data_IF_698527141416
#
_entry.id   IF_698527141416
#
_cell.length_a   1.000
_cell.length_b   1.000
_cell.length_c   1.000
_cell.angle_alpha   90.00
_cell.angle_beta   90.00
_cell.angle_gamma   90.00
#
_symmetry.space_group_name_H-M   'P 1'
#
loop_
_entity.id
_entity.type
_entity.pdbx_description
1 polymer ?
#
# COMPACT_ATOMS: atom_id res chain seq x y z
N UNK A 1 -23.73 1.61 2.54
CA UNK A 1 -23.43 1.38 3.89
C UNK A 1 -22.24 0.78 4.10
N UNK A 2 -21.25 1.42 4.93
CA UNK A 2 -19.07 1.63 4.48
C UNK A 2 -19.36 0.62 5.55
N UNK A 3 -17.84 -0.66 5.62
CA UNK A 3 -17.57 -1.02 6.13
C UNK A 3 -16.82 -0.43 6.60
N UNK A 4 -17.50 -0.01 8.34
CA UNK A 4 -17.17 1.66 9.16
C UNK A 4 -15.60 1.57 9.53
N UNK A 5 -15.00 0.64 9.79
CA UNK A 5 -13.92 0.33 10.57
C UNK A 5 -12.47 0.47 9.33
N UNK A 6 -12.96 -0.02 7.98
CA UNK A 6 -11.99 0.18 7.07
C UNK A 6 -12.50 1.42 6.19
N UNK A 7 -12.85 2.00 6.23
CA UNK A 7 -13.60 3.16 5.79
C UNK A 7 -12.63 4.28 6.32
N UNK A 8 -13.21 4.01 7.71
CA UNK A 8 -12.17 4.93 8.69
C UNK A 8 -10.40 5.06 8.66
N UNK A 9 -10.35 3.29 8.65
CA UNK A 9 -8.77 3.53 8.39
C UNK A 9 -7.93 4.00 7.21
N UNK A 10 -8.62 3.81 6.01
CA UNK A 10 -8.65 4.84 4.85
C UNK A 10 -8.65 5.85 5.02
N UNK A 11 -9.54 6.81 5.36
CA UNK A 11 -9.65 7.97 5.90
C UNK A 11 -8.57 8.62 6.71
N UNK A 12 -8.74 8.45 7.48
CA UNK A 12 -7.52 8.30 8.80
C UNK A 12 -6.07 8.37 7.82
N UNK A 13 -5.49 7.09 7.20
CA UNK A 13 -4.48 7.22 6.22
C UNK A 13 -4.08 8.18 5.14
N UNK A 14 -5.85 8.91 4.15
CA UNK A 14 -5.39 9.87 3.62
C UNK A 14 -5.39 11.37 4.12
N UNK A 15 -5.85 11.49 5.53
CA UNK A 15 -5.83 12.57 6.18
C UNK A 15 -4.50 12.55 6.42
N UNK A 16 -3.92 11.53 7.13
CA UNK A 16 -2.42 12.01 7.69
C UNK A 16 -1.29 11.94 6.39
N UNK A 17 -1.51 11.53 4.60
CA UNK A 17 -0.77 11.82 3.53
C UNK A 17 -0.86 13.48 3.43
N UNK A 18 -2.61 13.82 3.18
CA UNK A 18 -2.57 15.30 3.02
C UNK A 18 -2.39 16.39 3.93
N UNK A 19 -1.96 15.59 5.12
CA UNK A 19 -1.38 16.48 5.94
C UNK A 19 0.40 16.51 6.14
N UNK A 20 0.86 15.67 5.14
CA UNK A 20 2.33 15.71 4.70
C UNK A 20 2.65 16.63 3.18
N UNK A 21 1.48 17.40 2.44
CA UNK A 21 1.66 17.44 1.45
C UNK A 21 1.21 16.04 0.26
N UNK A 22 0.52 15.37 0.35
CA UNK A 22 0.12 14.33 -1.04
C UNK A 22 -0.75 15.00 -1.37
N UNK A 23 -0.94 14.82 -2.80
CA UNK A 23 -2.09 14.47 -3.45
C UNK A 23 -3.15 13.24 -2.95
N UNK A 24 -4.19 12.94 -3.47
CA UNK A 24 -4.98 11.28 -3.41
C UNK A 24 -5.56 11.60 -4.90
N UNK A 25 -5.17 10.39 -5.67
CA UNK A 25 -5.56 10.60 -6.93
C UNK A 25 -6.34 8.83 -6.93
N UNK A 26 -7.28 9.09 -7.66
CA UNK A 26 -7.95 7.95 -8.00
C UNK A 26 -7.52 7.27 -9.82
N UNK A 27 -7.54 5.81 -9.44
CA UNK A 27 -7.89 5.53 -10.98
C UNK A 27 -8.82 4.34 -11.22
N UNK A 28 -8.05 3.66 -13.03
CA UNK A 28 -9.19 2.64 -12.82
C UNK A 28 -8.70 1.30 -12.53
N UNK A 29 -9.80 0.41 -12.09
CA UNK A 29 -9.80 -0.85 -11.62
C UNK A 29 -9.95 -1.90 -12.35
N UNK A 30 -10.52 -1.56 -13.57
CA UNK A 30 -10.09 -2.27 -14.91
C UNK A 30 -9.12 -1.41 -15.87
N UNK A 31 -7.83 -2.28 -15.97
CA UNK A 31 -6.90 -1.36 -16.46
C UNK A 31 -6.18 -1.71 -17.75
N UNK A 32 -4.96 -1.61 -18.18
CA UNK A 32 -4.35 -2.16 -19.87
C UNK A 32 -2.79 -2.96 -18.96
N UNK A 33 -3.01 -4.15 -19.39
CA UNK A 33 -1.51 -4.58 -18.98
C UNK A 33 -0.16 -3.63 -19.10
N UNK A 34 -0.31 -2.99 -20.24
CA UNK A 34 0.65 -2.20 -20.31
C UNK A 34 0.88 -1.44 -18.68
N UNK A 35 0.02 -0.83 -17.86
CA UNK A 35 0.31 0.22 -16.92
C UNK A 35 0.25 -0.74 -15.86
N UNK A 36 -0.72 -1.99 -15.82
CA UNK A 36 -0.26 -2.30 -14.68
C UNK A 36 0.89 -3.55 -14.37
N UNK A 37 1.77 -3.37 -15.80
CA UNK A 37 3.30 -4.69 -15.98
C UNK A 37 4.37 -3.79 -16.06
N UNK A 38 4.10 -3.60 -17.42
CA UNK A 38 5.34 -2.91 -18.80
C UNK A 38 6.04 -1.67 -18.05
N UNK A 39 5.25 -0.74 -17.66
CA UNK A 39 5.75 0.31 -17.20
C UNK A 39 5.85 0.49 -16.14
N UNK A 40 5.93 -0.66 -15.36
CA UNK A 40 6.13 -1.12 -13.95
C UNK A 40 7.30 -1.83 -13.72
N UNK A 41 8.06 -1.63 -15.10
CA UNK A 41 9.59 -2.59 -15.49
C UNK A 41 8.89 -4.21 -15.13
N UNK A 42 8.11 -4.32 -15.48
CA UNK A 42 7.33 -5.78 -15.78
C UNK A 42 7.05 -6.50 -17.48
N UNK A 43 8.01 -6.78 -18.14
CA UNK A 43 7.65 -6.76 -19.55
C UNK A 43 7.05 -8.25 -19.86
N UNK A 44 6.58 -8.83 -20.70
CA UNK A 44 5.59 -9.73 -20.82
C UNK A 44 6.44 -10.85 -20.56
N UNK A 45 7.61 -11.23 -20.55
CA UNK A 45 8.15 -12.78 -20.50
C UNK A 45 9.08 -12.36 -19.07
N UNK A 46 8.50 -11.23 -18.31
CA UNK A 46 9.30 -11.53 -16.82
C UNK A 46 8.25 -12.75 -16.00
N UNK A 47 9.25 -13.30 -15.23
CA UNK A 47 8.66 -14.64 -14.48
C UNK A 47 7.31 -13.80 -13.27
N UNK A 48 7.77 -12.98 -12.66
CA UNK A 48 7.47 -12.06 -11.49
C UNK A 48 5.95 -11.74 -11.74
N UNK A 49 5.65 -11.87 -13.23
CA UNK A 49 4.19 -11.77 -13.67
C UNK A 49 2.84 -12.86 -13.02
N UNK A 50 3.67 -14.54 -13.56
CA UNK A 50 3.08 -15.58 -13.11
C UNK A 50 3.09 -15.32 -11.15
N UNK A 51 3.51 -15.17 -10.76
CA UNK A 51 3.24 -14.61 -8.86
C UNK A 51 2.32 -13.93 -8.76
N UNK A 52 2.15 -12.83 -9.65
CA UNK A 52 0.51 -11.89 -9.38
C UNK A 52 -0.63 -12.32 -10.26
N UNK A 53 -1.11 -13.61 -9.24
CA UNK A 53 -2.49 -14.65 -10.21
C UNK A 53 -3.45 -13.26 -10.48
N UNK A 54 -3.56 -12.83 -11.85
CA UNK A 54 -4.24 -11.65 -12.53
C UNK A 54 -5.64 -12.24 -12.98
N UNK A 55 -7.00 -11.19 -12.81
CA UNK A 55 -8.08 -11.53 -13.85
C UNK A 55 -7.88 -11.19 -14.88
N UNK A 56 -7.31 -11.30 -15.80
CA UNK A 56 -8.15 -10.89 -17.25
C UNK A 56 -9.09 -11.00 -17.72
N UNK A 57 -10.22 -9.86 -18.78
CA UNK A 57 -10.88 -9.83 -19.02
C UNK A 57 -10.17 -10.02 -20.93
N UNK A 58 -9.36 -9.50 -21.17
CA UNK A 58 -8.42 -10.06 -22.45
C UNK A 58 -7.35 -10.14 -22.43
N UNK A 59 -6.37 -10.35 -23.33
CA UNK A 59 -5.47 -10.21 -23.51
C UNK A 59 -4.19 -9.30 -23.12
N UNK A 60 -5.05 -8.10 -23.15
CA UNK A 60 -4.47 -6.69 -22.59
C UNK A 60 -4.84 -5.77 -21.22
N UNK A 61 -6.10 -6.43 -21.26
CA UNK A 61 -6.86 -5.86 -20.37
C UNK A 61 -7.45 -6.81 -19.03
N UNK A 62 -7.09 -6.00 -17.82
CA UNK A 62 -6.97 -7.10 -16.69
C UNK A 62 -7.91 -6.44 -15.66
N UNK A 63 -8.12 -6.64 -14.24
CA UNK A 63 -8.59 -6.18 -13.19
C UNK A 63 -7.21 -5.68 -12.35
N UNK A 64 -6.95 -4.95 -11.96
CA UNK A 64 -5.42 -4.28 -11.58
C UNK A 64 -5.22 -4.76 -10.05
N UNK A 65 -3.82 -5.07 -10.05
CA UNK A 65 -3.41 -6.40 -9.27
C UNK A 65 -2.81 -5.61 -7.99
N UNK A 66 -2.69 -4.01 -8.34
CA UNK A 66 -1.62 -2.97 -7.45
C UNK A 66 -2.35 -1.86 -8.11
N UNK A 67 -2.25 -0.91 -7.16
CA UNK A 67 -2.52 0.63 -7.40
C UNK A 67 -1.89 1.41 -8.49
N UNK A 68 -0.54 0.46 -8.69
CA UNK A 68 0.93 1.15 -9.17
C UNK A 68 0.35 2.15 -10.90
N UNK A 69 -0.49 1.14 -11.52
CA UNK A 69 -1.06 1.98 -12.64
C UNK A 69 -1.19 3.16 -12.44
N UNK A 70 -1.77 4.15 -11.08
CA UNK A 70 -2.11 5.48 -10.94
C UNK A 70 -0.75 6.10 -10.72
N UNK A 71 -0.13 5.74 -10.31
CA UNK A 71 1.21 6.27 -10.39
C UNK A 71 2.32 6.52 -12.00
N UNK A 72 2.17 5.68 -12.86
CA UNK A 72 2.67 5.11 -13.71
C UNK A 72 1.86 6.39 -14.57
N UNK A 73 0.50 6.48 -14.59
CA UNK A 73 -0.46 7.24 -15.31
C UNK A 73 0.13 8.67 -15.16
N UNK A 74 0.42 8.94 -13.84
CA UNK A 74 0.14 10.34 -13.40
C UNK A 74 1.75 11.26 -13.35
N UNK A 75 2.72 9.90 -13.70
CA UNK A 75 3.91 10.48 -13.78
C UNK A 75 4.19 11.01 -15.59
N UNK A 76 3.19 9.20 -15.81
CA UNK A 76 2.73 10.24 -17.42
C UNK A 76 2.44 10.87 -17.96
N UNK A 77 1.57 12.09 -17.02
CA UNK A 77 1.09 13.05 -17.04
C UNK A 77 1.79 14.36 -17.15
N UNK A 78 2.73 14.12 -16.03
CA UNK A 78 3.60 15.21 -15.88
C UNK A 78 4.90 15.33 -16.60
N UNK A 79 5.12 14.75 -17.58
CA UNK A 79 6.14 14.86 -19.46
C UNK A 79 7.26 15.10 -18.63
N UNK A 80 8.15 14.04 -17.54
CA UNK A 80 9.40 14.44 -17.12
C UNK A 80 9.47 15.55 -16.20
N UNK A 81 8.33 16.19 -15.68
CA UNK A 81 8.47 17.52 -14.78
C UNK A 81 7.76 17.01 -13.69
N UNK A 82 8.68 17.21 -12.58
CA UNK A 82 8.47 16.94 -10.90
C UNK A 82 7.89 18.13 -10.42
N UNK A 83 7.64 18.22 -9.10
CA UNK A 83 7.61 16.94 -7.93
C UNK A 83 6.21 16.43 -8.53
N UNK A 84 6.40 14.97 -8.46
CA UNK A 84 5.41 14.14 -7.97
C UNK A 84 4.77 13.63 -6.38
N UNK A 85 3.66 13.78 -5.50
CA UNK A 85 3.94 13.61 -4.26
C UNK A 85 2.45 12.90 -4.41
N UNK A 86 1.88 11.45 -4.10
CA UNK A 86 0.74 11.10 -4.38
C UNK A 86 0.59 9.87 -3.80
N UNK A 87 -1.10 9.62 -3.24
CA UNK A 87 -1.16 8.53 -3.02
C UNK A 87 -2.17 8.14 -3.50
N UNK A 88 -2.47 7.02 -3.97
CA UNK A 88 -3.17 5.77 -4.68
C UNK A 88 -4.21 5.05 -3.67
N UNK A 89 -5.12 5.01 -3.40
CA UNK A 89 -6.31 4.54 -2.70
C UNK A 89 -7.29 3.97 -3.76
N UNK A 90 -7.34 2.76 -3.55
CA UNK A 90 -7.77 1.54 -4.38
C UNK A 90 -8.32 0.67 -3.65
N UNK A 91 -9.56 -0.36 -4.66
CA UNK A 91 -9.85 -1.88 -4.47
C UNK A 91 -8.66 -2.40 -6.07
N UNK A 92 -8.21 -3.63 -5.00
CA UNK A 92 -7.45 -4.46 -6.28
C UNK A 92 -7.67 -6.13 -6.22
N UNK A 93 -7.34 -6.73 -7.67
CA UNK A 93 -8.19 -8.48 -7.79
C UNK A 93 -6.89 -8.68 -7.40
N UNK A 94 -6.29 -9.65 -7.14
CA UNK A 94 -5.82 -11.26 -7.35
C UNK A 94 -6.52 -12.71 -7.34
N UNK A 95 -6.29 -13.55 -8.02
CA UNK A 95 -6.84 -14.75 -8.15
C UNK A 95 -6.93 -15.69 -7.12
N UNK A 96 -6.08 -15.24 -5.56
CA UNK A 96 -5.78 -15.99 -4.36
C UNK A 96 -7.37 -16.30 -4.04
N UNK A 97 -7.13 -17.58 -3.67
CA UNK A 97 -8.20 -18.51 -2.85
C UNK A 97 -8.63 -17.38 -1.31
N UNK A 98 -9.63 -17.17 -1.11
CA UNK A 98 -9.97 -16.36 0.29
C UNK A 98 -9.57 -17.03 1.22
N UNK A 99 -9.03 -16.97 2.18
CA UNK A 99 -9.04 -17.36 3.48
C UNK A 99 -9.19 -16.26 4.81
N UNK A 100 -8.77 -16.59 6.23
CA UNK A 100 -8.15 -15.78 7.36
C UNK A 100 -7.71 -14.41 6.93
N UNK A 101 -6.25 -14.79 5.98
CA UNK A 101 -5.93 -13.76 5.32
C UNK A 101 -5.46 -12.95 4.36
N UNK A 102 -6.09 -13.76 3.35
CA UNK A 102 -6.46 -13.51 1.79
C UNK A 102 -7.57 -13.25 1.07
N UNK A 103 -7.86 -12.18 0.26
CA UNK A 103 -9.24 -11.74 -0.43
C UNK A 103 -9.14 -12.56 -2.18
N UNK A 104 -9.86 -12.12 -2.78
CA UNK A 104 -9.36 -11.79 -4.28
C UNK A 104 -9.82 -10.26 -4.47
N UNK A 105 -9.92 -9.72 -3.42
CA UNK A 105 -10.40 -8.18 -3.65
C UNK A 105 -9.88 -7.81 -1.78
N UNK A 106 -9.09 -6.77 -2.11
CA UNK A 106 -8.72 -5.99 -1.14
C UNK A 106 -8.83 -4.90 -1.61
N UNK A 107 -8.20 -3.47 -0.51
CA UNK A 107 -7.63 -2.24 -0.62
C UNK A 107 -6.20 -2.26 -0.58
N UNK A 108 -6.03 -1.29 -1.56
CA UNK A 108 -4.46 -0.83 -1.36
C UNK A 108 -4.24 0.27 -1.31
N UNK A 109 -3.25 0.75 -0.79
CA UNK A 109 -2.94 2.58 -0.79
C UNK A 109 -1.50 2.76 -0.95
N UNK A 110 -0.96 2.85 -2.45
CA UNK A 110 0.26 3.28 -2.73
C UNK A 110 0.34 4.72 -3.08
N UNK A 111 2.18 4.76 -2.11
CA UNK A 111 2.36 5.98 -2.29
C UNK A 111 3.73 6.17 -3.11
N UNK A 112 3.88 7.13 -3.98
CA UNK A 112 5.00 7.95 -4.72
C UNK A 112 5.54 9.16 -4.42
N UNK A 113 6.76 8.92 -4.12
CA UNK A 113 6.99 10.84 -4.32
C UNK A 113 8.60 10.73 -5.71
N UNK A 114 8.68 11.34 -6.63
CA UNK A 114 9.50 12.06 -7.56
C UNK A 114 9.89 13.13 -7.77
N UNK A 115 11.16 13.22 -7.38
CA UNK A 115 11.50 14.90 -6.80
C UNK A 115 13.16 14.44 -7.70
N UNK A 116 13.68 15.54 -7.46
CA UNK A 116 15.48 15.88 -7.60
C UNK A 116 15.95 15.45 -6.37
N UNK A 117 16.74 14.52 -6.28
CA UNK A 117 17.85 14.59 -5.06
C UNK A 117 16.68 13.28 -4.27
N UNK A 118 16.16 12.35 -4.21
CA UNK A 118 15.04 11.99 -3.67
C UNK A 118 16.13 10.91 -2.69
N UNK A 119 15.99 10.15 -1.58
CA UNK A 119 16.82 9.33 -1.11
C UNK A 119 16.17 8.57 -0.51
N UNK A 120 16.86 7.32 0.19
CA UNK A 120 15.95 5.88 0.47
C UNK A 120 15.75 6.97 2.42
N UNK A 121 16.79 7.73 2.57
CA UNK A 121 16.63 8.56 3.98
C UNK A 121 14.88 8.78 4.24
N UNK A 122 14.48 9.49 3.21
CA UNK A 122 13.29 10.50 2.63
C UNK A 122 11.89 9.36 2.79
N UNK A 123 12.08 8.14 1.93
CA UNK A 123 11.49 7.19 2.56
C UNK A 123 11.55 6.49 3.80
N UNK A 124 12.46 6.45 4.59
CA UNK A 124 12.62 5.76 6.20
C UNK A 124 11.80 7.08 6.48
N UNK A 125 12.20 8.32 6.86
CA UNK A 125 11.27 9.17 7.59
C UNK A 125 9.95 9.24 7.78
N UNK A 126 9.68 8.76 5.99
CA UNK A 126 8.21 8.94 6.11
C UNK A 126 7.18 7.88 6.35
N UNK A 127 8.27 6.54 6.35
CA UNK A 127 7.60 5.35 7.10
C UNK A 127 7.68 5.45 8.93
N UNK A 128 8.45 5.98 9.08
CA UNK A 128 8.60 6.38 10.60
C UNK A 128 7.20 7.27 11.06
N UNK A 129 7.08 7.79 10.72
CA UNK A 129 6.26 9.09 10.60
C UNK A 129 4.92 8.52 10.97
N UNK A 130 4.44 7.70 9.70
CA UNK A 130 3.12 6.75 8.83
C UNK A 130 3.14 5.75 10.21
N UNK A 131 3.88 4.94 10.63
CA UNK A 131 4.52 3.82 12.13
C UNK A 131 3.69 4.66 13.30
N UNK A 132 4.54 5.52 13.69
CA UNK A 132 4.09 6.55 14.69
C UNK A 132 2.83 6.75 15.10
N UNK A 133 1.88 7.30 14.08
CA UNK A 133 0.70 7.99 13.55
C UNK A 133 -0.20 6.87 13.57
N UNK A 134 0.10 5.68 13.08
CA UNK A 134 -1.13 4.39 12.85
C UNK A 134 -1.17 3.64 13.85
N UNK A 135 0.23 3.39 14.47
CA UNK A 135 0.11 2.72 15.50
C UNK A 135 0.67 2.81 16.65
N UNK A 136 1.01 4.06 17.43
CA UNK A 136 1.23 4.40 18.31
C UNK A 136 2.92 5.64 18.69
N UNK A 137 3.10 6.81 19.34
CA UNK A 137 4.57 7.35 19.53
C UNK A 137 6.10 6.46 19.07
N UNK A 138 5.44 5.31 20.44
CA UNK A 138 6.69 4.62 20.58
C UNK A 138 7.02 3.28 19.64
N UNK A 139 6.54 3.83 18.42
CA UNK A 139 6.73 2.28 17.35
C UNK A 139 8.21 2.78 16.73
N UNK A 140 8.95 1.82 16.23
CA UNK A 140 9.91 1.54 15.69
C UNK A 140 9.81 1.19 14.20
N UNK A 141 10.59 1.45 13.43
CA UNK A 141 10.74 0.68 11.95
C UNK A 141 11.86 -0.50 11.55
N UNK A 142 11.51 -1.34 11.05
CA UNK A 142 12.95 -1.90 10.45
C UNK A 142 12.64 -2.32 9.10
N UNK A 143 13.59 -1.94 8.29
CA UNK A 143 13.78 -1.85 6.83
C UNK A 143 14.47 -3.49 6.62
N UNK A 144 13.98 -4.64 5.99
CA UNK A 144 14.43 -5.74 5.91
C UNK A 144 14.67 -5.91 4.11
N UNK A 145 16.14 -6.32 3.74
CA UNK A 145 15.97 -6.50 1.89
C UNK A 145 15.01 -7.18 1.58
N UNK A 146 14.47 -6.96 0.16
CA UNK A 146 13.54 -6.79 -0.55
C UNK A 146 13.55 -7.22 -1.83
N UNK A 147 12.73 -7.67 -2.72
CA UNK A 147 13.09 -7.54 -4.75
C UNK A 147 11.80 -7.09 -4.51
N UNK A 148 10.98 -6.01 -5.70
CA UNK A 148 10.30 -5.96 -6.05
C UNK A 148 10.79 -5.31 -8.02
N UNK A 149 10.29 -5.78 -8.71
CA UNK A 149 10.96 -5.28 -10.11
C UNK A 149 10.67 -3.83 -10.84
N UNK A 150 10.06 -3.19 -9.64
CA UNK A 150 9.39 -1.34 -10.02
C UNK A 150 10.16 -0.73 -9.05
N UNK A 151 11.38 -1.51 -7.96
CA UNK A 151 12.15 -0.11 -6.92
C UNK A 151 13.33 -1.32 -7.10
N UNK A 152 14.31 -0.79 -6.87
CA UNK A 152 15.76 -0.63 -6.44
C UNK A 152 16.80 0.40 -5.60
N UNK A 153 16.91 0.00 -4.55
CA UNK A 153 16.63 -1.31 -3.79
C UNK A 153 15.74 -1.08 -2.80
N UNK A 154 14.96 -2.34 -3.13
CA UNK A 154 13.56 -2.87 -2.33
C UNK A 154 13.96 -3.21 -0.96
N UNK A 155 12.85 -2.80 -0.03
CA UNK A 155 12.45 -3.35 1.18
C UNK A 155 11.12 -3.46 1.82
N UNK A 156 11.01 -4.54 2.85
CA UNK A 156 10.35 -4.92 3.48
C UNK A 156 10.49 -3.85 4.87
N UNK A 157 8.79 -3.49 5.19
CA UNK A 157 9.02 -2.61 6.36
C UNK A 157 7.93 -3.10 7.17
N UNK A 158 8.80 -3.33 8.70
CA UNK A 158 8.23 -4.29 10.01
C UNK A 158 8.09 -2.74 10.68
N UNK A 159 7.34 -3.19 11.69
CA UNK A 159 6.67 -2.09 12.56
C UNK A 159 6.76 -2.78 13.91
N UNK A 160 7.45 -2.22 14.93
CA UNK A 160 7.66 -3.28 16.62
C UNK A 160 5.77 -3.58 17.03
N UNK A 161 6.17 -4.99 17.54
CA UNK A 161 4.59 -5.38 17.67
C UNK A 161 4.01 -4.40 18.84
N UNK A 162 2.92 -4.22 18.67
CA UNK A 162 2.19 -3.23 19.04
C UNK A 162 1.32 -3.83 20.47
N UNK A 163 1.34 -5.33 20.77
CA UNK A 163 1.25 -6.06 21.63
C UNK A 163 2.04 -6.39 22.61
N UNK A 164 3.12 -6.66 22.19
CA UNK A 164 4.33 -7.26 23.12
C UNK A 164 5.50 -6.09 23.37
N UNK A 165 5.03 -4.96 22.49
CA UNK A 165 6.32 -3.95 22.71
C UNK A 165 7.71 -4.80 22.20
N UNK A 166 7.91 -5.59 21.41
CA UNK A 166 9.16 -5.96 21.10
C UNK A 166 9.67 -7.45 21.56
N UNK A 167 8.73 -7.62 22.16
CA UNK A 167 9.08 -8.38 23.26
C UNK A 167 9.01 -10.38 22.91
N UNK A 168 7.81 -10.02 21.93
CA UNK A 168 7.72 -11.74 20.95
C UNK A 168 6.17 -11.88 21.87
N UNK A 169 5.17 -12.01 20.80
CA UNK A 169 3.87 -12.77 21.04
C UNK A 169 3.15 -13.63 19.95
N UNK A 170 1.97 -13.86 20.05
CA UNK A 170 1.76 -14.99 18.91
C UNK A 170 0.97 -14.17 17.69
N UNK A 171 0.60 -12.74 18.29
CA UNK A 171 0.71 -11.91 17.28
C UNK A 171 1.65 -11.62 16.20
N UNK A 172 2.46 -10.97 16.55
CA UNK A 172 4.37 -10.90 16.31
C UNK A 172 5.21 -12.36 15.61
N UNK A 173 4.32 -13.87 15.98
CA UNK A 173 4.99 -14.84 15.90
C UNK A 173 6.16 -14.92 16.59
N UNK A 174 5.97 -14.37 17.69
CA UNK A 174 7.35 -14.43 18.77
C UNK A 174 8.67 -14.08 18.54
N UNK A 175 8.59 -13.08 17.38
CA UNK A 175 9.43 -12.39 16.49
C UNK A 175 9.84 -10.57 16.95
N UNK A 176 8.44 -10.08 17.48
CA UNK A 176 8.97 -9.15 18.31
C UNK A 176 8.07 -8.20 17.03
N UNK A 177 8.03 -8.22 15.78
CA UNK A 177 8.10 -7.65 14.58
C UNK A 177 7.25 -7.88 13.76
N UNK A 178 6.30 -6.98 13.01
CA UNK A 178 4.72 -7.44 12.24
C UNK A 178 5.31 -6.29 11.29
N UNK A 179 5.18 -6.93 10.03
CA UNK A 179 5.37 -6.81 8.28
C UNK A 179 4.33 -5.78 8.27
N UNK A 180 4.29 -4.74 7.95
CA UNK A 180 3.01 -3.94 7.20
C UNK A 180 3.36 -3.66 6.22
N UNK A 181 4.33 -3.61 5.08
CA UNK A 181 4.15 -2.65 3.73
C UNK A 181 5.63 -3.10 3.07
N UNK A 182 5.46 -3.28 1.75
CA UNK A 182 5.99 -3.16 0.81
C UNK A 182 7.04 -1.41 0.45
N UNK A 183 8.32 -1.39 0.12
CA UNK A 183 8.58 0.22 -0.43
C UNK A 183 10.20 -0.18 -0.95
N UNK A 184 10.59 0.71 -1.75
CA UNK A 184 11.78 0.92 -2.17
C UNK A 184 12.04 2.29 -2.79
N UNK A 185 13.44 2.48 -3.65
CA UNK A 185 13.50 3.28 -4.57
C UNK A 185 12.74 3.06 -6.08
N UNK A 186 12.47 4.12 -6.56
CA UNK A 186 11.57 3.57 -7.89
C UNK A 186 12.72 3.31 -8.43
N UNK A 187 12.35 2.37 -9.39
CA UNK A 187 13.54 1.77 -10.59
C UNK A 187 13.80 2.56 -11.79
N UNK A 188 14.67 3.06 -12.06
CA UNK A 188 15.74 3.99 -12.99
C UNK A 188 14.32 3.79 -14.22
N UNK A 189 14.41 2.74 -14.54
CA UNK A 189 13.54 2.01 -16.16
C UNK A 189 11.74 2.90 -15.69
N UNK A 190 11.67 2.72 -14.79
CA UNK A 190 10.06 3.15 -14.39
C UNK A 190 10.11 4.54 -14.26
N UNK A 191 10.93 5.50 -13.93
CA UNK A 191 11.24 6.95 -14.39
C UNK A 191 11.36 7.25 -15.69
N UNK A 192 11.75 6.48 -16.56
CA UNK A 192 12.61 6.64 -17.73
C UNK A 192 11.14 6.23 -18.67
N UNK A 193 10.50 5.31 -18.80
CA UNK A 193 9.26 4.70 -19.09
C UNK A 193 8.20 5.96 -18.66
N UNK A 194 8.14 6.87 -17.82
CA UNK A 194 7.32 7.67 -17.48
C UNK A 194 7.58 9.16 -18.02
N UNK A 195 9.13 9.34 -19.01
CA UNK A 195 9.76 10.37 -19.61
C UNK A 195 10.45 11.36 -18.26
N UNK A 196 10.89 10.85 -17.28
CA UNK A 196 11.60 11.10 -16.40
C UNK A 196 13.46 11.17 -16.57
N UNK A 197 14.04 12.05 -16.33
CA UNK A 197 15.65 11.59 -16.94
C UNK A 197 15.52 11.07 -15.41
N UNK A 198 16.21 9.93 -15.34
CA UNK A 198 16.68 8.75 -14.21
C UNK A 198 18.41 9.62 -13.50
N UNK A 199 19.00 10.56 -14.32
CA UNK A 199 19.90 11.22 -13.88
C UNK A 199 19.88 12.44 -12.71
N UNK A 200 18.61 13.17 -13.45
CA UNK A 200 18.26 14.33 -12.51
C UNK A 200 17.38 14.22 -11.75
N UNK A 201 16.63 12.91 -11.42
CA UNK A 201 15.28 12.61 -10.57
C UNK A 201 15.43 11.06 -9.77
N UNK A 202 14.67 10.94 -9.22
CA UNK A 202 14.52 9.78 -8.04
C UNK A 202 13.52 10.03 -7.01
N UNK A 203 13.12 8.79 -6.63
CA UNK A 203 11.87 8.88 -5.71
C UNK A 203 12.31 7.82 -5.51
N UNK A 204 11.04 7.43 -4.09
CA UNK A 204 10.61 6.43 -3.51
C UNK A 204 8.77 5.90 -3.78
N UNK A 205 8.64 4.09 -3.65
CA UNK A 205 7.19 4.24 -3.89
C UNK A 205 6.84 3.30 -2.39
N UNK A 206 5.91 3.26 -2.02
CA UNK A 206 5.59 2.14 -1.04
C UNK A 206 4.01 2.09 -0.74
N UNK A 207 3.95 0.57 -0.85
CA UNK A 207 2.37 0.42 -0.86
C UNK A 207 2.23 -0.56 0.12
N UNK A 208 0.45 -0.16 0.82
CA UNK A 208 -0.25 -0.69 1.73
C UNK A 208 -1.52 -1.49 2.00
N UNK A 209 -1.73 -2.18 2.95
CA UNK A 209 -2.83 -3.27 2.99
C UNK A 209 -3.70 -1.98 3.90
N UNK A 210 -4.29 -1.52 3.57
CA UNK A 210 -5.79 -0.58 4.88
C UNK A 210 -6.44 -1.88 5.88
N UNK A 211 -6.58 -2.95 4.94
CA UNK A 211 -7.21 -4.04 5.31
C UNK A 211 -6.60 -4.70 6.20
N UNK A 212 -5.48 -4.75 6.37
CA UNK A 212 -4.38 -5.73 7.30
C UNK A 212 -4.08 -4.32 8.19
N UNK A 213 -4.21 -3.35 8.47
CA UNK A 213 -4.15 -2.11 9.06
C UNK A 213 -5.18 -2.12 10.04
N UNK A 214 -6.09 -2.12 9.41
CA UNK A 214 -7.64 -2.41 9.98
C UNK A 214 -7.65 -3.22 11.16
N UNK A 215 -6.90 -4.79 10.63
CA UNK A 215 -7.02 -5.93 11.37
C UNK A 215 -6.37 -5.75 12.34
N UNK A 216 -5.11 -5.13 12.33
CA UNK A 216 -4.34 -5.37 13.34
C UNK A 216 -4.44 -4.09 14.61
N UNK A 217 -5.32 -3.53 14.29
CA UNK A 217 -5.59 -1.91 14.77
C UNK A 217 -7.19 -2.83 15.80
N UNK A 218 -7.86 -3.33 15.57
CA UNK A 218 -8.85 -3.60 15.74
C UNK A 218 -9.12 -5.03 16.10
N UNK A 219 -8.32 -5.72 16.51
CA UNK A 219 -7.98 -6.94 16.62
C UNK A 219 -8.93 -7.92 15.39
N UNK A 220 -9.04 -8.20 14.63
CA UNK A 220 -9.77 -8.67 14.05
C UNK A 220 -9.51 -9.68 12.94
N UNK A 221 -10.03 -11.36 13.15
CA UNK A 221 -8.64 -12.41 13.19
C UNK A 221 -8.99 -12.91 11.41
N UNK A 222 -10.26 -12.58 10.60
CA UNK A 222 -10.71 -12.96 9.45
C UNK A 222 -10.79 -11.89 9.03
N UNK A 223 -10.31 -11.57 7.78
CA UNK A 223 -10.86 -10.63 6.69
C UNK A 223 -11.53 -10.40 5.54
N UNK A 224 -12.30 -11.62 5.71
CA UNK A 224 -13.65 -11.95 5.15
C UNK A 224 -14.80 -11.39 5.24
N UNK A 225 -14.81 -11.05 6.71
CA UNK A 225 -15.42 -10.40 7.58
C UNK A 225 -15.49 -8.83 6.65
N UNK A 226 -15.17 -7.67 6.19
CA UNK A 226 -15.15 -7.34 5.67
C UNK A 226 -15.69 -6.97 4.54
N UNK A 227 -16.09 -8.45 3.91
CA UNK A 227 -16.45 -8.07 2.42
C UNK A 227 -18.63 -9.16 2.97
N UNK A 228 -18.31 -9.42 3.84
CA UNK A 228 -19.68 -10.54 4.52
C UNK A 228 -20.84 -9.64 4.54
N UNK A 229 -20.86 -8.59 5.15
CA UNK A 229 -21.73 -7.09 5.49
C UNK A 229 -21.97 -7.48 6.42
N UNK A 230 -21.92 -8.48 7.36
CA UNK A 230 -22.39 -8.91 8.62
C UNK A 230 -22.84 -7.91 9.48
N UNK A 231 -24.60 -7.56 10.26
CA UNK A 231 -24.61 -6.40 10.88
C UNK A 231 -23.78 -6.49 11.77
N UNK A 232 -23.90 -7.61 12.95
CA UNK A 232 -23.81 -8.04 13.80
C UNK A 232 -22.06 -7.69 14.18
N UNK A 233 -21.22 -8.00 13.31
CA UNK A 233 -19.82 -7.65 13.10
C UNK A 233 -19.42 -5.80 12.56
N UNK A 234 -20.75 -5.53 12.00
CA UNK A 234 -20.29 -4.01 12.17
C UNK A 234 -20.91 -2.84 13.07
N UNK A 235 -21.61 -3.79 13.83
CA UNK A 235 -22.37 -3.07 14.90
C UNK A 235 -20.98 -2.95 16.45
N UNK A 236 -20.07 -3.65 16.02
CA UNK A 236 -18.72 -3.62 17.25
C UNK A 236 -17.85 -2.58 16.99
N UNK A 237 -18.03 -1.72 15.92
CA UNK A 237 -17.49 -0.57 15.71
C UNK A 237 -17.93 0.50 15.47
N UNK A 238 -18.64 0.72 16.67
CA UNK A 238 -19.60 2.53 17.27
C UNK A 238 -18.39 3.37 17.23
N UNK A 239 -18.74 4.51 16.56
CA UNK A 239 -17.95 5.98 17.18
C UNK A 239 -18.07 5.65 18.69
N UNK A 240 -16.86 6.45 19.52
CA UNK A 240 -16.78 6.47 20.48
C UNK A 240 -17.87 7.89 20.94
N UNK A 241 -18.58 9.36 20.21
CA UNK A 241 -19.47 9.65 20.78
C UNK A 241 -20.88 9.28 20.72
N UNK A 242 -20.83 8.00 20.14
CA UNK A 242 -22.72 7.17 20.25
C UNK A 242 -22.04 5.96 21.69
N UNK A 243 -20.60 6.08 22.45
CA UNK A 243 -21.39 5.63 23.97
C UNK A 243 -21.20 6.70 24.90
N UNK A 244 -22.81 7.53 24.81
CA UNK A 244 -23.47 8.08 25.59
C UNK A 244 -22.74 7.51 26.63
N UNK A 245 -21.99 8.68 27.83
CA UNK A 245 -22.25 8.60 29.43
C UNK A 245 -23.54 7.75 29.62
N UNK A 246 -23.39 6.62 30.07
CA UNK A 246 -24.03 6.20 31.04
C UNK A 246 -23.50 5.77 32.70
#
# INVERSE_FOLDING_TARGET
MCIRDRTRTVEEIEDLFLGLGYEIVDGYEVEQDYYNFEALNLPKSHPARDMQDSFYITDEILMRTHTSPVQARTMEKRHGQGPVKIICPGKVYRRDSDDATHSHQFTQIEGLVVDKHIKMSDLKGTLELVAKKLFGADREIRLRPSYFPFTEPSVEVDVSCFKCKGQGCNVCKHTGWIEILGAGMVHPNVLEMAGFDSNEYSGFAFGMGPDRIAMLKYGIEDIRHFYTNDVRFLNQFKAVEDRGEA
#
